data_IF_730931025846
#
_entry.id   IF_730931025846
#
_cell.length_a   1.000
_cell.length_b   1.000
_cell.length_c   1.000
_cell.angle_alpha   90.00
_cell.angle_beta   90.00
_cell.angle_gamma   90.00
#
_symmetry.space_group_name_H-M   'P 1'
#
loop_
_entity.id
_entity.type
_entity.pdbx_description
1 polymer ?
#
# COMPACT_ATOMS: atom_id res chain seq x y z
N UNK A 1 -1.23 11.80 -2.91
CA UNK A 1 0.01 10.58 -3.23
C UNK A 1 0.16 10.70 -1.15
N UNK A 2 0.53 9.91 -0.30
CA UNK A 2 0.88 9.28 0.93
C UNK A 2 2.09 9.07 0.85
N UNK A 3 3.08 9.51 1.61
CA UNK A 3 4.26 8.83 1.98
C UNK A 3 5.14 9.22 3.51
N UNK A 4 6.07 8.85 3.86
CA UNK A 4 6.43 8.85 5.17
C UNK A 4 7.19 10.23 5.40
N UNK A 5 8.56 10.24 3.94
CA UNK A 5 9.09 11.36 3.80
C UNK A 5 9.59 11.69 2.75
N UNK A 6 10.04 12.73 2.26
CA UNK A 6 10.80 13.00 0.91
C UNK A 6 12.41 12.71 0.51
N UNK A 7 12.87 12.27 -0.04
CA UNK A 7 14.07 12.58 -0.32
C UNK A 7 14.75 12.43 -1.19
N UNK A 8 15.88 13.47 -1.90
CA UNK A 8 15.93 13.95 -3.73
C UNK A 8 17.26 12.88 -4.19
N UNK A 9 17.60 11.80 -3.12
CA UNK A 9 18.80 10.48 -3.92
C UNK A 9 17.59 10.00 -4.56
N UNK A 10 17.75 9.68 -5.57
CA UNK A 10 17.08 8.46 -6.29
C UNK A 10 17.45 6.94 -5.78
N UNK A 11 16.11 5.57 -6.39
CA UNK A 11 16.96 4.72 -5.92
C UNK A 11 17.32 3.90 -6.90
N UNK A 12 18.23 2.91 -6.75
CA UNK A 12 18.60 2.18 -7.49
C UNK A 12 18.24 1.27 -8.63
N UNK A 13 18.30 1.24 -9.84
CA UNK A 13 17.58 0.40 -10.42
C UNK A 13 18.21 -1.04 -10.87
N UNK A 14 18.01 -2.24 -10.08
CA UNK A 14 18.79 -2.85 -9.84
C UNK A 14 17.65 -4.22 -10.26
N UNK A 15 16.38 -4.16 -10.50
CA UNK A 15 15.38 -5.03 -10.94
C UNK A 15 15.15 -6.01 -9.66
N UNK A 16 15.51 -5.33 -8.90
CA UNK A 16 15.22 -6.39 -7.22
C UNK A 16 13.80 -6.11 -6.96
N UNK A 17 13.18 -6.98 -6.10
CA UNK A 17 11.75 -7.09 -5.25
C UNK A 17 10.58 -8.15 -5.96
N UNK A 18 9.48 -8.26 -5.11
CA UNK A 18 8.58 -9.07 -6.25
C UNK A 18 6.91 -8.02 -5.95
N UNK A 19 5.94 -8.67 -6.61
CA UNK A 19 4.80 -7.96 -7.20
C UNK A 19 3.98 -9.20 -6.55
N UNK A 20 2.72 -9.21 -6.49
CA UNK A 20 1.79 -9.27 -6.14
C UNK A 20 1.75 -10.54 -5.03
N UNK A 21 2.52 -9.57 -3.90
CA UNK A 21 3.21 -10.38 -2.73
C UNK A 21 2.40 -10.00 -1.22
N UNK A 22 1.80 -11.18 -0.62
CA UNK A 22 1.61 -10.29 0.65
C UNK A 22 2.58 -9.34 1.42
N UNK A 23 1.77 -7.74 1.79
CA UNK A 23 2.89 -7.70 2.93
C UNK A 23 2.03 -6.72 4.17
N UNK A 24 3.33 -6.68 5.07
CA UNK A 24 2.55 -6.19 6.28
C UNK A 24 3.97 -5.01 6.58
N UNK A 25 3.00 -4.01 7.20
CA UNK A 25 3.37 -2.69 7.85
C UNK A 25 2.42 -2.34 8.78
N UNK A 26 2.42 -1.44 9.92
CA UNK A 26 2.12 -0.81 10.86
C UNK A 26 1.32 -2.03 11.37
N UNK A 27 1.50 -3.12 11.76
CA UNK A 27 0.63 -4.21 12.38
C UNK A 27 -0.72 -5.03 11.16
N UNK A 28 -0.64 -4.50 10.23
CA UNK A 28 -1.70 -4.53 9.32
C UNK A 28 -1.23 -5.19 7.76
N UNK A 29 -1.93 -6.41 7.51
CA UNK A 29 -1.57 -7.01 6.32
C UNK A 29 -2.10 -6.62 5.10
N UNK A 30 -1.79 -6.80 4.18
CA UNK A 30 -2.45 -5.92 2.66
C UNK A 30 -2.19 -7.30 1.98
N UNK A 31 -3.23 -7.95 1.56
CA UNK A 31 -3.17 -8.94 0.41
C UNK A 31 -3.68 -8.63 -1.32
N UNK A 32 -3.05 -8.95 -2.12
CA UNK A 32 -3.44 -9.14 -3.54
C UNK A 32 -4.55 -9.01 -3.73
N UNK A 33 -5.50 -8.34 -4.07
CA UNK A 33 -7.10 -8.07 -4.34
C UNK A 33 -7.89 -7.22 -3.53
N UNK A 34 -6.72 -7.05 -2.62
CA UNK A 34 -7.56 -6.39 -1.36
C UNK A 34 -7.54 -5.18 -1.81
N UNK A 35 -9.62 -4.20 -1.32
CA UNK A 35 -9.64 -2.71 -1.90
C UNK A 35 -8.90 -1.46 -0.50
N UNK A 36 -7.86 -0.67 -0.93
CA UNK A 36 -7.80 0.74 -0.15
C UNK A 36 -8.41 1.62 -0.25
N UNK A 37 -8.94 1.95 1.18
CA UNK A 37 -9.08 3.62 1.16
C UNK A 37 -8.21 4.41 1.93
N UNK A 38 -8.13 5.69 1.72
CA UNK A 38 -7.12 6.39 1.98
C UNK A 38 -7.69 8.08 1.94
N UNK A 39 -7.91 8.77 3.36
CA UNK A 39 -8.30 9.81 3.50
C UNK A 39 -7.10 10.95 4.37
N UNK A 40 -7.87 11.67 4.66
CA UNK A 40 -6.87 12.84 5.99
C UNK A 40 -7.25 11.83 7.37
N UNK A 41 -7.87 11.01 7.89
CA UNK A 41 -7.86 10.75 9.32
C UNK A 41 -6.83 8.87 9.22
N UNK A 42 -7.35 8.48 7.72
CA UNK A 42 -5.83 7.34 7.69
C UNK A 42 -6.11 6.48 6.85
N UNK A 43 -5.96 5.34 6.66
CA UNK A 43 -5.64 4.20 5.50
C UNK A 43 -6.63 2.87 6.36
N UNK A 44 -7.58 2.31 5.64
CA UNK A 44 -8.41 1.20 5.36
C UNK A 44 -8.24 0.63 4.60
N UNK A 45 -8.27 -0.94 4.83
CA UNK A 45 -7.73 -2.30 4.22
C UNK A 45 -9.61 -2.77 4.16
N UNK A 46 -9.83 -3.62 3.29
CA UNK A 46 -11.24 -4.42 2.83
C UNK A 46 -10.86 -5.43 2.14
N UNK A 47 -11.28 -6.55 2.02
CA UNK A 47 -11.54 -7.58 1.13
C UNK A 47 -12.42 -7.81 0.56
N UNK A 48 -13.33 -6.94 0.26
CA UNK A 48 -13.91 -6.30 -0.80
C UNK A 48 -14.34 -4.91 -1.70
N UNK A 49 -14.85 -4.49 -2.25
CA UNK A 49 -15.63 -3.38 -2.69
C UNK A 49 -16.81 -2.77 -1.72
N UNK A 50 -16.48 -2.01 -1.13
CA UNK A 50 -17.32 -1.06 -0.51
C UNK A 50 -18.29 -0.08 -0.99
N UNK A 51 -18.11 0.39 -1.92
CA UNK A 51 -18.24 0.90 -2.83
C UNK A 51 -19.24 0.82 -3.92
N UNK A 52 -19.03 -0.51 -4.30
CA UNK A 52 -19.66 -1.47 -5.09
C UNK A 52 -20.98 -2.32 -4.40
N UNK A 53 -22.48 -2.03 -4.21
CA UNK A 53 -22.58 -3.35 -3.74
C UNK A 53 -24.04 -3.69 -4.08
#
# INVERSE_FOLDING_TARGET
VKARFSVPRRSRKEGKGRQNTPLAFAGVAFLPGDYLYADEDGILIATRDLLDA
#
